data_IF_503654035702
#
_entry.id   IF_503654035702
#
_cell.length_a   1.000
_cell.length_b   1.000
_cell.length_c   1.000
_cell.angle_alpha   90.00
_cell.angle_beta   90.00
_cell.angle_gamma   90.00
#
_symmetry.space_group_name_H-M   'P 1'
#
loop_
_entity.id
_entity.type
_entity.pdbx_description
1 polymer ?
#
# COMPACT_ATOMS: atom_id res chain seq x y z
N UNK A 1 -19.87 37.08 -39.82
CA UNK A 1 -19.71 36.24 -38.81
C UNK A 1 -18.16 36.05 -38.81
N UNK A 2 -17.70 36.86 -37.40
CA UNK A 2 -18.22 36.67 -36.35
C UNK A 2 -17.32 35.78 -35.82
N UNK A 3 -16.29 36.86 -35.18
CA UNK A 3 -14.80 36.35 -34.34
C UNK A 3 -15.35 36.12 -32.69
N UNK A 4 -17.07 36.07 -31.85
CA UNK A 4 -17.09 35.74 -31.40
C UNK A 4 -17.19 33.76 -30.89
N UNK A 5 -17.67 33.45 -32.84
CA UNK A 5 -17.67 31.89 -32.87
C UNK A 5 -16.47 31.26 -32.55
N UNK A 6 -15.18 32.23 -33.00
CA UNK A 6 -13.60 31.10 -33.08
C UNK A 6 -13.27 31.59 -31.07
N UNK A 7 -13.87 32.79 -30.58
CA UNK A 7 -13.57 33.38 -28.86
C UNK A 7 -14.35 31.86 -28.27
N UNK A 8 -15.22 31.42 -29.02
CA UNK A 8 -16.04 30.17 -28.11
C UNK A 8 -15.60 29.23 -28.40
N UNK A 9 -14.95 28.92 -29.66
CA UNK A 9 -14.52 27.33 -29.92
C UNK A 9 -12.83 27.51 -29.22
N UNK A 10 -12.17 28.47 -29.37
CA UNK A 10 -11.16 28.10 -28.66
C UNK A 10 -10.64 28.42 -26.87
N UNK A 11 -11.94 28.89 -26.35
CA UNK A 11 -12.55 28.27 -24.67
C UNK A 11 -12.74 27.11 -24.99
N UNK A 12 -13.39 26.10 -25.29
CA UNK A 12 -13.60 24.91 -25.16
C UNK A 12 -12.71 23.97 -25.53
N UNK A 13 -11.52 24.34 -26.37
CA UNK A 13 -10.39 23.63 -27.02
C UNK A 13 -9.54 23.46 -25.06
N UNK A 14 -9.22 24.76 -24.66
CA UNK A 14 -8.28 24.81 -23.67
C UNK A 14 -9.05 24.08 -22.58
N UNK A 15 -10.26 23.50 -22.59
CA UNK A 15 -10.83 22.58 -21.15
C UNK A 15 -10.42 21.11 -21.11
N UNK A 16 -10.15 20.84 -22.37
CA UNK A 16 -10.14 19.37 -22.53
C UNK A 16 -8.76 18.62 -22.65
N UNK A 17 -7.47 19.16 -21.92
CA UNK A 17 -7.05 18.09 -21.25
C UNK A 17 -6.44 19.19 -19.98
N UNK A 18 -7.15 19.21 -19.14
CA UNK A 18 -7.21 18.27 -17.45
C UNK A 18 -7.09 16.20 -17.40
N UNK A 19 -5.81 16.37 -17.63
CA UNK A 19 -5.73 15.13 -17.31
C UNK A 19 -6.03 15.27 -15.69
N UNK A 20 -7.29 15.35 -15.65
CA UNK A 20 -7.50 14.64 -14.36
C UNK A 20 -6.88 13.52 -13.78
N UNK A 21 -6.00 12.86 -13.22
CA UNK A 21 -5.55 12.03 -12.35
C UNK A 21 -7.26 11.64 -12.08
N UNK A 22 -7.95 10.99 -12.45
CA UNK A 22 -9.48 10.82 -11.95
C UNK A 22 -9.34 9.78 -10.54
N UNK A 23 -9.19 11.08 -10.08
CA UNK A 23 -9.59 10.38 -8.46
C UNK A 23 -8.80 8.84 -8.08
N UNK A 24 -8.67 8.54 -7.60
CA UNK A 24 -9.11 7.41 -6.41
C UNK A 24 -9.21 8.06 -4.64
N UNK A 25 -11.04 8.24 -5.23
CA UNK A 25 -11.57 8.12 -3.11
C UNK A 25 -11.94 6.88 -3.63
N UNK A 26 -11.49 5.78 -2.87
CA UNK A 26 -11.73 4.79 -2.44
C UNK A 26 -11.98 3.55 -3.08
N UNK A 27 -12.77 4.02 -4.77
CA UNK A 27 -13.02 2.33 -5.78
C UNK A 27 -11.81 2.12 -6.32
N UNK A 28 -10.46 2.51 -6.66
CA UNK A 28 -9.55 1.30 -6.19
C UNK A 28 -8.95 1.06 -5.47
N UNK A 29 -9.41 1.25 -4.07
CA UNK A 29 -8.74 0.72 -2.43
C UNK A 29 -8.97 -0.60 -2.44
N UNK A 30 -8.09 -1.56 -2.34
CA UNK A 30 -8.97 -2.66 -2.00
C UNK A 30 -8.55 -3.40 -0.87
N UNK A 31 -7.43 -2.49 -0.16
CA UNK A 31 -8.37 -2.71 1.74
C UNK A 31 -7.33 -1.36 2.61
N UNK A 32 -7.53 -0.71 3.63
CA UNK A 32 -7.14 -0.42 4.18
C UNK A 32 -7.33 -0.43 5.87
N UNK A 33 -6.35 -0.06 6.67
CA UNK A 33 -6.56 -0.59 8.03
C UNK A 33 -5.85 0.62 8.74
N UNK A 34 -6.89 1.06 9.30
CA UNK A 34 -6.39 2.40 9.83
C UNK A 34 -5.60 2.05 11.70
N UNK A 35 -6.22 0.47 11.52
CA UNK A 35 -5.27 0.25 13.32
C UNK A 35 -6.16 0.92 14.23
N UNK A 36 -6.96 1.42 14.58
CA UNK A 36 -8.22 2.14 15.36
C UNK A 36 -8.23 0.96 16.54
N UNK A 37 -7.42 -0.10 17.04
CA UNK A 37 -7.78 -0.32 18.23
C UNK A 37 -8.09 -1.75 17.61
N UNK A 38 -8.19 -2.16 16.04
CA UNK A 38 -8.10 -3.25 15.68
C UNK A 38 -7.40 -4.03 14.47
N UNK A 39 -7.77 -4.91 13.70
CA UNK A 39 -7.29 -5.12 12.40
C UNK A 39 -8.38 -5.33 11.28
N UNK A 40 -9.27 -4.11 11.11
CA UNK A 40 -10.38 -4.36 10.61
C UNK A 40 -10.51 -3.99 9.44
N UNK A 41 -10.51 -4.68 7.94
CA UNK A 41 -10.39 -3.76 6.53
C UNK A 41 -11.49 -2.61 6.69
N UNK A 42 -11.05 -1.29 6.61
CA UNK A 42 -12.11 -0.07 6.25
C UNK A 42 -12.09 0.31 5.01
N UNK A 43 -12.17 -0.48 4.47
CA UNK A 43 -11.84 -0.25 2.76
C UNK A 43 -13.36 -0.76 2.14
N UNK A 44 -13.82 -1.20 2.90
CA UNK A 44 -15.31 -2.20 1.97
C UNK A 44 -15.41 -3.10 1.78
N UNK A 45 -14.15 -3.92 1.75
CA UNK A 45 -14.08 -4.96 0.59
C UNK A 45 -13.69 -6.41 1.63
N UNK A 46 -14.00 -6.22 3.01
CA UNK A 46 -13.78 -7.22 3.79
C UNK A 46 -12.85 -7.85 3.95
N UNK A 47 -11.69 -7.48 3.99
CA UNK A 47 -10.08 -8.22 3.43
C UNK A 47 -9.63 -8.20 5.27
N UNK A 48 -10.64 -8.89 6.34
CA UNK A 48 -10.27 -8.28 7.78
C UNK A 48 -8.48 -9.36 7.90
N UNK A 49 -7.78 -8.73 8.90
CA UNK A 49 -6.72 -9.10 9.49
C UNK A 49 -6.80 -10.12 10.49
N UNK A 50 -5.79 -10.97 10.55
CA UNK A 50 -5.50 -11.91 12.09
C UNK A 50 -4.54 -11.49 12.65
N UNK A 51 -4.09 -11.56 13.87
CA UNK A 51 -3.01 -11.46 14.55
C UNK A 51 -2.53 -12.78 15.03
N UNK A 52 -0.97 -12.79 14.94
CA UNK A 52 -0.18 -13.58 15.74
C UNK A 52 0.20 -14.22 17.11
N UNK A 53 0.01 -12.59 17.39
CA UNK A 53 0.00 -12.35 18.85
C UNK A 53 -0.50 -11.19 19.58
N UNK A 54 -0.18 -10.77 21.07
CA UNK A 54 -0.87 -9.60 21.37
C UNK A 54 -0.02 -8.59 20.68
N UNK A 55 -1.05 -7.65 19.35
CA UNK A 55 -0.62 -6.39 18.92
C UNK A 55 -1.06 -5.47 19.80
N UNK A 56 -0.68 -4.31 20.25
CA UNK A 56 -1.03 -3.32 20.71
C UNK A 56 -0.87 -2.49 19.94
N UNK A 57 -2.17 -1.06 20.90
CA UNK A 57 -2.21 -0.46 19.52
C UNK A 57 -1.75 0.76 20.52
N UNK A 58 -1.43 2.09 20.00
CA UNK A 58 -0.52 2.94 20.46
C UNK A 58 -0.85 4.82 19.81
N UNK A 59 -0.98 5.79 19.73
CA UNK A 59 -0.42 7.01 18.79
C UNK A 59 0.30 7.00 18.11
N UNK A 60 -1.04 6.98 16.67
CA UNK A 60 -0.02 6.85 15.49
C UNK A 60 0.01 8.03 14.56
N UNK A 61 0.20 8.41 13.70
CA UNK A 61 0.60 9.72 12.66
C UNK A 61 -1.08 10.12 12.61
N UNK A 62 -2.09 9.36 12.12
CA UNK A 62 -3.42 9.59 12.66
C UNK A 62 -3.32 8.86 13.77
N UNK A 63 -4.74 9.39 14.27
CA UNK A 63 -5.40 8.62 14.98
C UNK A 63 -4.53 7.46 16.16
N UNK A 64 -4.98 5.91 15.83
CA UNK A 64 -4.01 5.06 16.44
C UNK A 64 -3.18 4.22 15.34
N UNK A 65 -1.84 3.57 15.82
CA UNK A 65 -1.43 2.71 14.92
C UNK A 65 -1.06 1.45 15.60
N UNK A 66 -1.11 0.58 15.22
CA UNK A 66 -0.71 -1.13 15.63
C UNK A 66 0.33 -0.86 16.07
N UNK A 67 0.98 -1.58 17.33
CA UNK A 67 1.93 -1.71 17.67
C UNK A 67 3.35 -3.22 17.77
N UNK A 68 3.92 -3.57 16.89
CA UNK A 68 4.13 -5.20 16.60
C UNK A 68 6.08 -5.12 17.32
N UNK A 69 5.80 -6.36 17.81
CA UNK A 69 7.35 -5.87 18.99
C UNK A 69 8.12 -7.43 18.24
N UNK A 70 8.21 -7.93 17.44
CA UNK A 70 9.39 -8.33 16.48
C UNK A 70 8.44 -9.86 16.14
N UNK A 71 8.06 -10.28 17.47
CA UNK A 71 7.32 -11.79 17.59
C UNK A 71 5.43 -11.78 16.90
N UNK A 72 4.98 -10.47 17.17
CA UNK A 72 3.91 -10.24 16.29
C UNK A 72 3.42 -10.03 15.14
N UNK A 73 2.43 -10.09 14.03
CA UNK A 73 2.79 -9.63 13.09
C UNK A 73 1.10 -10.04 12.54
N UNK A 74 0.72 -9.15 11.68
CA UNK A 74 -0.80 -9.43 11.33
C UNK A 74 -0.84 -9.70 10.17
N UNK A 75 -1.81 -10.88 9.47
CA UNK A 75 -1.85 -11.33 8.05
C UNK A 75 -3.56 -11.32 7.77
N UNK A 76 -3.10 -10.77 6.39
CA UNK A 76 -4.91 -10.88 5.55
C UNK A 76 -4.93 -11.73 4.54
N UNK A 77 -5.25 -13.33 4.73
CA UNK A 77 -5.82 -14.41 4.53
C UNK A 77 -6.41 -14.38 2.92
N UNK A 78 -7.07 -13.20 3.03
CA UNK A 78 -7.79 -12.69 1.65
C UNK A 78 -7.00 -12.18 0.35
N UNK A 79 -5.88 -11.68 0.60
CA UNK A 79 -4.48 -12.19 -0.38
C UNK A 79 -3.92 -13.17 -0.76
N UNK A 80 -3.84 -14.01 -0.01
CA UNK A 80 -3.63 -15.75 -0.58
C UNK A 80 -3.75 -15.98 -1.73
N UNK A 81 -2.25 -15.99 -2.72
CA UNK A 81 -2.90 -16.02 -4.17
C UNK A 81 -3.62 -15.19 -4.59
N UNK A 82 -3.87 -13.98 -4.55
CA UNK A 82 -4.18 -12.94 -4.90
C UNK A 82 -4.08 -12.26 -5.80
N UNK A 83 -4.22 -12.46 -6.97
CA UNK A 83 -3.91 -11.99 -8.47
C UNK A 83 -4.12 -10.24 -8.23
N UNK A 84 -2.57 -9.77 -7.74
CA UNK A 84 -2.41 -8.39 -7.97
C UNK A 84 -2.52 -7.76 -9.21
N UNK A 85 -2.23 -8.11 -10.54
CA UNK A 85 -2.27 -8.07 -11.99
C UNK A 85 -1.20 -7.27 -12.03
N UNK A 86 -1.19 -6.43 -13.19
CA UNK A 86 0.21 -5.97 -14.08
C UNK A 86 0.98 -5.19 -12.90
N UNK A 87 0.05 -3.88 -12.06
CA UNK A 87 0.16 -2.76 -11.23
C UNK A 87 -0.64 -2.87 -10.27
N UNK A 88 -0.12 -2.19 -8.70
CA UNK A 88 -0.58 -2.11 -8.18
C UNK A 88 0.15 -1.01 -7.11
N UNK A 89 -0.39 -0.31 -6.28
CA UNK A 89 0.31 0.99 -4.91
C UNK A 89 0.06 0.00 -3.37
N UNK A 90 0.84 0.69 -2.85
CA UNK A 90 0.39 0.46 -1.10
C UNK A 90 1.48 1.79 -0.85
N UNK A 91 0.78 2.21 0.52
CA UNK A 91 1.20 3.56 1.31
C UNK A 91 0.93 3.02 2.27
N UNK A 92 2.01 3.29 3.62
CA UNK A 92 2.20 2.90 4.95
C UNK A 92 2.75 4.23 5.95
N UNK A 93 2.11 4.61 6.76
CA UNK A 93 3.07 4.69 7.90
C UNK A 93 3.65 3.89 8.69
N UNK A 94 5.20 4.42 9.11
CA UNK A 94 5.84 3.07 9.61
C UNK A 94 6.77 3.86 10.53
N UNK A 95 6.91 3.27 11.57
CA UNK A 95 7.62 4.30 12.85
C UNK A 95 8.48 2.76 13.62
N UNK A 96 9.51 2.62 13.09
CA UNK A 96 10.54 1.52 13.97
C UNK A 96 10.97 2.50 14.84
N UNK A 97 10.81 1.50 16.37
CA UNK A 97 11.10 1.57 17.69
C UNK A 97 11.83 0.79 18.41
N UNK A 98 12.18 -0.66 17.76
CA UNK A 98 13.54 -1.47 18.54
C UNK A 98 13.99 -2.47 17.45
N UNK A 99 14.40 -3.47 17.58
CA UNK A 99 15.21 -4.68 17.17
C UNK A 99 15.86 -3.83 15.63
N UNK A 100 17.33 -3.24 16.50
CA UNK A 100 18.15 -2.39 15.25
C UNK A 100 19.33 -3.60 14.87
N UNK A 101 19.39 -3.09 13.33
CA UNK A 101 20.81 -4.34 12.87
C UNK A 101 19.82 -5.67 12.28
N UNK A 102 18.37 -5.93 12.96
CA UNK A 102 17.80 -7.05 11.98
C UNK A 102 17.19 -5.77 10.59
N UNK A 103 16.81 -7.15 10.15
CA UNK A 103 15.40 -6.55 8.89
C UNK A 103 14.38 -6.45 9.58
N UNK A 104 13.37 -5.50 8.86
CA UNK A 104 12.10 -5.71 9.57
C UNK A 104 11.34 -5.18 8.33
N UNK A 105 10.30 -6.46 7.80
CA UNK A 105 9.14 -6.26 7.02
C UNK A 105 8.31 -5.38 7.44
N UNK A 106 7.77 -4.70 6.36
CA UNK A 106 6.91 -3.79 7.08
C UNK A 106 5.12 -4.27 6.28
N UNK A 107 5.39 -4.20 4.82
CA UNK A 107 4.28 -4.78 4.14
C UNK A 107 4.98 -6.06 3.37
N UNK A 108 4.53 -7.12 2.73
CA UNK A 108 4.76 -8.05 2.52
C UNK A 108 3.57 -9.53 1.82
N UNK A 109 4.02 -9.61 0.77
CA UNK A 109 3.26 -11.15 0.15
C UNK A 109 4.03 -12.50 0.97
N UNK A 110 4.70 -12.86 0.95
CA UNK A 110 5.99 -13.89 0.48
C UNK A 110 6.98 -13.98 0.85
N UNK A 111 8.14 -15.05 0.41
CA UNK A 111 9.06 -15.11 -0.26
C UNK A 111 9.12 -15.54 -1.39
N UNK A 112 10.69 -15.37 -2.03
CA UNK A 112 11.02 -14.68 -2.98
C UNK A 112 10.82 -16.00 -4.33
N UNK A 113 10.12 -17.12 -4.01
CA UNK A 113 10.08 -18.63 -4.86
C UNK A 113 8.74 -18.58 -5.58
N UNK A 114 7.77 -17.61 -4.94
CA UNK A 114 6.25 -18.07 -5.98
C UNK A 114 5.90 -16.60 -6.66
N UNK A 115 6.95 -15.64 -7.18
CA UNK A 115 6.31 -14.46 -7.10
C UNK A 115 5.82 -13.42 -5.92
N UNK A 116 6.91 -12.40 -5.60
CA UNK A 116 6.78 -11.46 -4.39
C UNK A 116 6.99 -10.08 -4.08
N UNK A 117 6.04 -9.52 -3.52
CA UNK A 117 6.94 -7.91 -3.56
C UNK A 117 7.40 -7.86 -1.77
N UNK A 118 8.05 -7.14 -1.57
CA UNK A 118 8.16 -6.58 0.07
C UNK A 118 8.63 -4.79 0.00
N UNK A 119 8.06 -4.32 0.58
CA UNK A 119 8.46 -3.03 1.34
C UNK A 119 9.13 -3.48 2.85
N UNK A 120 10.18 -2.61 3.13
CA UNK A 120 11.16 -3.29 4.84
C UNK A 120 12.02 -2.21 5.06
N UNK A 121 12.38 -2.40 6.06
CA UNK A 121 13.13 -1.50 6.75
C UNK A 121 14.58 -2.50 6.63
N UNK A 122 16.23 -2.22 6.17
CA UNK A 122 16.99 -2.82 6.07
C UNK A 122 18.27 -2.00 7.24
N UNK A 123 19.33 -3.08 7.51
CA UNK A 123 19.95 -2.74 8.80
C UNK A 123 21.05 -2.25 8.09
N UNK A 124 21.26 -1.80 6.26
CA UNK A 124 22.23 -1.30 6.12
C UNK A 124 22.31 0.42 6.08
N UNK A 125 23.51 1.08 5.98
CA UNK A 125 23.51 2.67 6.26
C UNK A 125 23.07 2.66 7.37
N UNK A 126 23.56 1.91 8.63
CA UNK A 126 23.55 2.12 10.14
C UNK A 126 21.73 2.26 10.54
N UNK A 127 21.52 1.41 9.72
CA UNK A 127 19.87 1.10 9.83
C UNK A 127 18.75 2.24 9.35
N UNK A 128 19.11 2.70 8.02
CA UNK A 128 18.36 4.00 7.68
C UNK A 128 18.16 3.51 6.71
N UNK A 129 18.08 2.56 5.93
CA UNK A 129 17.83 1.98 4.71
C UNK A 129 16.37 1.64 5.01
N UNK A 130 15.47 2.56 3.54
CA UNK A 130 14.15 1.99 3.26
C UNK A 130 14.50 0.89 1.90
N UNK A 131 14.08 0.15 1.52
CA UNK A 131 14.34 -0.96 0.72
C UNK A 131 13.03 -1.95 0.07
N UNK A 132 12.88 -2.70 -0.34
CA UNK A 132 11.93 -3.19 -1.32
C UNK A 132 12.54 -4.46 -2.38
N UNK A 133 11.47 -4.74 -2.99
CA UNK A 133 11.45 -5.88 -3.85
C UNK A 133 10.68 -6.22 -4.46
N UNK A 134 10.64 -6.78 -5.98
CA UNK A 134 9.70 -7.50 -6.80
C UNK A 134 9.87 -8.46 -7.44
N UNK A 135 9.54 -9.35 -7.23
CA UNK A 135 10.23 -10.84 -7.74
C UNK A 135 8.74 -11.40 -8.42
N UNK A 136 8.28 -11.30 -10.09
CA UNK A 136 7.62 -11.99 -10.57
C UNK A 136 7.91 -13.04 -11.15
N UNK A 137 6.60 -14.28 -11.19
CA UNK A 137 6.74 -15.32 -12.02
C UNK A 137 6.31 -15.05 -12.94
N UNK A 138 7.83 -15.30 -14.12
CA UNK A 138 7.75 -15.08 -15.45
C UNK A 138 6.43 -15.53 -15.95
N UNK A 139 5.28 -14.72 -16.69
CA UNK A 139 4.82 -15.31 -17.32
C UNK A 139 4.89 -16.70 -17.98
N UNK A 140 4.11 -18.12 -17.73
CA UNK A 140 4.76 -19.01 -18.44
C UNK A 140 4.70 -18.60 -20.28
N UNK A 141 5.74 -18.23 -20.58
CA UNK A 141 5.99 -18.50 -21.45
C UNK A 141 5.66 -19.83 -22.22
N UNK A 142 4.24 -19.96 -23.01
CA UNK A 142 3.71 -21.52 -23.37
C UNK A 142 3.06 -20.79 -24.50
#
# INVERSE_FOLDING_TARGET
MNTLIALLAMIMFMISTVMACSSCPHDCLIAYYPFEGDVTDSSGNNRDGTTTSDVSYAAGRCGQAASFNGASKMSVQSFANFALGTEFSASVWFKRTGEWGNYQGIINNGYYTTGSWEIRMGRENSDQMLGGGVVTTAASTT
#
